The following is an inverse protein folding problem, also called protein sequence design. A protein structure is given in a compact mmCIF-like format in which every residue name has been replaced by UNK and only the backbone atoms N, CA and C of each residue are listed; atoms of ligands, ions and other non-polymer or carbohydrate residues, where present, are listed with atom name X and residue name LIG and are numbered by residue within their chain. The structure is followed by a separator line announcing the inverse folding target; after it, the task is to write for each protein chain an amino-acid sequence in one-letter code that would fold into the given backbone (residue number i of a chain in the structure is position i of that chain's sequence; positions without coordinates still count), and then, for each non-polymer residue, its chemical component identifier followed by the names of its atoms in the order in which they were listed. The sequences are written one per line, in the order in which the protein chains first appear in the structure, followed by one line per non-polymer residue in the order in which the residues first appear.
data_IF_325853632988
#
_entry.id   IF_325853632988
#
_cell.length_a   1.000
_cell.length_b   1.000
_cell.length_c   1.000
_cell.angle_alpha   90.00
_cell.angle_beta   90.00
_cell.angle_gamma   90.00
#
_symmetry.space_group_name_H-M   'P 1'
#
loop_
_entity.id
_entity.type
_entity.pdbx_description
1 polymer ?
#
# COMPACT_ATOMS: atom_id res chain seq x y z
N UNK A 1 -31.67 -0.80 7.71
CA UNK A 1 -32.24 -1.48 6.75
C UNK A 1 -31.19 -2.72 5.98
N UNK A 2 -31.11 -3.89 6.23
CA UNK A 2 -29.78 -4.47 5.95
C UNK A 2 -30.09 -5.78 4.44
N UNK A 3 -29.18 -4.83 3.73
CA UNK A 3 -29.51 -5.57 2.26
C UNK A 3 -28.74 -6.93 2.18
N UNK A 4 -28.78 -8.25 2.24
CA UNK A 4 -27.74 -9.14 1.98
C UNK A 4 -27.62 -9.32 0.67
N UNK A 5 -27.00 -9.16 -0.33
CA UNK A 5 -26.43 -9.27 -1.33
C UNK A 5 -25.07 -10.04 -1.48
N UNK A 6 -24.77 -11.53 -1.51
CA UNK A 6 -23.89 -12.46 -0.80
C UNK A 6 -22.38 -12.27 -2.15
N UNK A 7 -21.57 -11.96 -2.00
CA UNK A 7 -20.21 -12.34 -2.51
C UNK A 7 -19.46 -11.73 -0.81
N UNK A 8 -19.03 -13.25 -0.30
CA UNK A 8 -18.08 -13.43 0.92
C UNK A 8 -16.63 -13.22 0.57
N UNK A 9 -15.82 -12.23 1.33
CA UNK A 9 -14.12 -12.07 1.09
C UNK A 9 -13.33 -12.47 2.56
N UNK A 10 -12.47 -13.41 2.99
CA UNK A 10 -12.21 -13.69 3.84
C UNK A 10 -10.98 -13.06 3.81
N UNK A 11 -10.37 -12.06 4.75
CA UNK A 11 -9.19 -11.45 5.09
C UNK A 11 -8.86 -12.04 6.54
N UNK A 12 -7.68 -12.37 6.57
CA UNK A 12 -6.78 -12.91 7.61
C UNK A 12 -7.65 -13.69 8.43
N UNK A 13 -8.57 -14.75 8.44
CA UNK A 13 -9.32 -15.71 9.06
C UNK A 13 -10.59 -15.23 8.66
N UNK A 14 -11.22 -13.50 8.84
CA UNK A 14 -12.38 -12.98 8.86
C UNK A 14 -13.04 -12.89 7.61
N UNK A 15 -14.86 -13.26 7.95
CA UNK A 15 -15.66 -13.12 6.67
C UNK A 15 -16.21 -11.65 6.88
N UNK A 16 -16.45 -11.39 5.35
CA UNK A 16 -16.99 -10.34 5.01
C UNK A 16 -17.63 -10.11 4.08
N UNK A 17 -19.09 -9.86 4.08
CA UNK A 17 -20.18 -9.96 3.18
C UNK A 17 -20.35 -8.61 3.33
N UNK A 18 -19.88 -8.29 1.31
CA UNK A 18 -20.15 -7.04 0.88
C UNK A 18 -20.60 -7.33 -0.50
N UNK A 19 -20.63 -5.60 -1.12
CA UNK A 19 -21.96 -5.98 -2.73
C UNK A 19 -20.66 -5.82 -3.13
N UNK A 20 -20.94 -6.80 -4.28
CA UNK A 20 -19.86 -7.03 -5.29
C UNK A 20 -19.79 -5.35 -6.39
N UNK A 21 -20.78 -4.77 -6.26
CA UNK A 21 -21.09 -3.82 -7.59
C UNK A 21 -19.58 -2.82 -7.35
N UNK A 22 -19.54 -2.55 -6.06
CA UNK A 22 -18.58 -1.47 -5.36
C UNK A 22 -17.19 -1.90 -5.84
N UNK A 23 -16.74 -3.48 -5.54
CA UNK A 23 -15.55 -3.84 -6.02
C UNK A 23 -15.48 -3.45 -7.56
N UNK A 24 -16.11 -3.99 -8.36
CA UNK A 24 -16.14 -4.57 -9.89
C UNK A 24 -15.99 -3.21 -10.60
N UNK A 25 -16.93 -2.27 -10.05
CA UNK A 25 -17.01 -0.37 -10.65
C UNK A 25 -15.98 -0.13 -10.44
N UNK A 26 -15.01 -0.33 -9.28
CA UNK A 26 -14.07 0.85 -8.76
C UNK A 26 -12.78 0.13 -8.69
N UNK A 27 -12.66 -1.09 -8.83
CA UNK A 27 -11.66 -1.99 -8.95
C UNK A 27 -11.14 -3.08 -10.31
N UNK A 28 -9.78 -2.19 -10.88
CA UNK A 28 -9.30 -3.34 -11.75
C UNK A 28 -9.12 -4.97 -11.47
N UNK A 29 -8.47 -4.73 -10.29
CA UNK A 29 -8.09 -6.37 -10.19
C UNK A 29 -9.14 -6.87 -10.07
N UNK A 30 -10.31 -6.18 -9.07
CA UNK A 30 -11.55 -7.54 -9.06
C UNK A 30 -12.59 -7.68 -10.19
N UNK A 31 -12.16 -6.84 -11.28
CA UNK A 31 -12.63 -6.99 -12.73
C UNK A 31 -12.09 -8.11 -13.09
N UNK A 32 -10.58 -8.11 -13.28
CA UNK A 32 -9.67 -9.36 -13.83
C UNK A 32 -10.08 -10.48 -13.32
N UNK A 33 -10.19 -10.40 -12.01
CA UNK A 33 -10.31 -11.22 -11.16
C UNK A 33 -11.28 -12.26 -11.44
N UNK A 34 -12.93 -11.86 -12.40
CA UNK A 34 -13.86 -12.07 -12.52
C UNK A 34 -13.67 -13.01 -14.40
N UNK A 35 -12.81 -12.94 -14.76
CA UNK A 35 -12.23 -13.69 -16.10
C UNK A 35 -12.36 -15.26 -15.71
N UNK A 36 -12.04 -15.16 -14.61
CA UNK A 36 -11.95 -16.50 -13.84
C UNK A 36 -12.91 -16.84 -12.35
N UNK A 37 -13.98 -16.99 -12.73
CA UNK A 37 -15.19 -17.14 -12.03
C UNK A 37 -15.07 -17.96 -10.38
N UNK A 38 -13.80 -19.45 -10.60
CA UNK A 38 -13.44 -19.74 -9.46
C UNK A 38 -12.75 -18.77 -8.32
N UNK A 39 -12.46 -17.54 -8.49
CA UNK A 39 -11.66 -16.50 -7.50
C UNK A 39 -12.61 -15.63 -6.93
N UNK A 40 -13.86 -15.82 -7.53
CA UNK A 40 -15.28 -14.65 -6.50
C UNK A 40 -15.70 -15.74 -6.21
N UNK A 41 -15.97 -14.92 -4.62
CA UNK A 41 -16.86 -16.28 -3.59
C UNK A 41 -17.81 -16.27 -3.54
N UNK A 42 -18.63 -17.32 -4.51
CA UNK A 42 -19.76 -17.40 -4.85
C UNK A 42 -20.99 -17.78 -3.44
N UNK A 43 -20.50 -18.33 -3.05
CA UNK A 43 -21.03 -18.86 -1.46
C UNK A 43 -20.04 -18.74 -0.08
N UNK A 44 -20.70 -18.67 0.76
CA UNK A 44 -20.19 -18.87 2.12
C UNK A 44 -19.49 -19.84 2.68
N UNK A 45 -19.55 -21.04 1.57
CA UNK A 45 -18.30 -22.16 1.39
C UNK A 45 -17.66 -21.71 0.54
N UNK A 46 -17.53 -20.89 -0.36
CA UNK A 46 -16.63 -20.74 -1.41
C UNK A 46 -15.90 -18.96 -1.07
N UNK A 47 -15.52 -18.82 -0.42
CA UNK A 47 -15.18 -17.05 -0.30
C UNK A 47 -13.71 -16.95 -1.36
N UNK A 48 -13.74 -15.35 -1.56
CA UNK A 48 -12.80 -15.02 -2.49
C UNK A 48 -11.65 -14.70 -1.10
N UNK A 49 -10.28 -15.76 -1.26
CA UNK A 49 -9.28 -15.26 -0.24
C UNK A 49 -8.96 -14.14 -0.76
N UNK A 50 -8.61 -12.72 0.11
CA UNK A 50 -8.23 -11.46 0.05
C UNK A 50 -7.01 -11.67 0.46
N UNK A 51 -5.93 -11.34 0.34
CA UNK A 51 -4.18 -11.42 1.44
C UNK A 51 -3.74 -10.57 1.27
N UNK A 52 -2.67 -9.90 1.72
CA UNK A 52 -2.12 -9.10 1.91
C UNK A 52 -2.14 -7.39 2.57
N UNK A 53 -3.71 -7.66 2.31
CA UNK A 53 -4.34 -6.82 3.47
C UNK A 53 -4.73 -7.28 5.32
N UNK A 54 -4.71 -6.56 5.79
CA UNK A 54 -5.37 -6.45 7.04
C UNK A 54 -6.93 -5.97 7.60
N UNK A 55 -7.27 -7.40 8.26
CA UNK A 55 -8.78 -7.06 8.56
C UNK A 55 -8.75 -5.26 8.81
N UNK A 56 -8.26 -4.69 9.65
CA UNK A 56 -8.27 -2.86 9.63
C UNK A 56 -8.25 -2.08 8.67
N UNK A 57 -7.18 -2.30 7.99
CA UNK A 57 -6.82 -1.73 6.78
C UNK A 57 -8.46 -2.44 5.19
N UNK A 58 -8.66 -3.12 5.55
CA UNK A 58 -9.67 -3.75 4.68
C UNK A 58 -11.71 -3.21 5.16
N UNK A 59 -11.49 -3.15 6.32
CA UNK A 59 -12.88 -2.46 7.20
C UNK A 59 -12.45 -0.88 7.27
N UNK A 60 -11.37 -0.17 6.80
CA UNK A 60 -11.37 1.09 6.24
C UNK A 60 -11.76 1.41 5.04
N UNK A 61 -11.63 0.75 3.63
CA UNK A 61 -11.94 0.29 2.63
C UNK A 61 -13.71 0.37 2.85
N UNK A 62 -14.22 -0.41 3.62
CA UNK A 62 -15.28 -0.38 3.69
C UNK A 62 -16.29 0.58 4.13
N UNK A 63 -15.44 1.32 5.24
CA UNK A 63 -15.70 2.33 5.87
C UNK A 63 -16.29 3.71 4.76
N UNK A 64 -15.21 3.42 3.94
CA UNK A 64 -15.27 4.52 2.96
C UNK A 64 -16.44 4.40 1.98
N UNK A 65 -16.74 3.03 0.97
CA UNK A 65 -18.14 2.66 0.60
C UNK A 65 -19.47 2.96 1.53
N UNK A 66 -19.31 2.42 2.26
CA UNK A 66 -20.56 2.47 3.09
C UNK A 66 -20.97 3.66 3.66
N UNK A 67 -20.26 4.20 4.48
CA UNK A 67 -20.48 4.89 5.40
C UNK A 67 -19.96 6.48 4.71
N UNK A 68 -19.25 6.87 3.54
CA UNK A 68 -19.02 8.02 2.56
C UNK A 68 -18.26 8.89 3.60
N UNK A 69 -17.62 8.95 4.59
CA UNK A 69 -16.68 9.15 4.93
C UNK A 69 -17.22 10.77 5.12
N UNK A 70 -18.16 11.16 6.36
CA UNK A 70 -19.03 12.32 6.60
C UNK A 70 -17.58 12.64 7.61
N UNK A 71 -16.78 14.02 7.23
CA UNK A 71 -16.02 14.83 7.53
C UNK A 71 -14.56 14.49 7.32
N UNK A 72 -13.80 14.85 6.78
CA UNK A 72 -12.94 14.43 5.86
C UNK A 72 -11.68 14.68 6.98
N UNK A 73 -12.38 16.08 7.68
CA UNK A 73 -11.35 16.48 8.67
C UNK A 73 -11.19 15.88 10.34
N UNK A 74 -12.26 15.37 10.67
CA UNK A 74 -11.98 14.84 11.59
C UNK A 74 -11.33 13.34 11.91
N UNK A 75 -11.31 12.56 11.01
CA UNK A 75 -10.48 11.39 10.31
C UNK A 75 -8.74 11.42 10.45
N UNK A 76 -8.39 10.32 11.66
CA UNK A 76 -7.16 9.83 12.10
C UNK A 76 -6.15 10.30 11.10
N UNK A 77 -4.87 10.21 10.36
CA UNK A 77 -4.29 10.45 9.67
C UNK A 77 -3.66 8.66 9.52
N UNK A 78 -3.56 8.10 10.88
CA UNK A 78 -3.59 6.23 10.44
C UNK A 78 -4.83 5.97 9.68
N UNK A 79 -6.28 6.26 9.55
CA UNK A 79 -7.14 6.13 8.61
C UNK A 79 -7.30 6.18 7.37
N UNK A 80 -6.08 7.44 7.06
CA UNK A 80 -5.92 7.25 5.47
C UNK A 80 -4.64 6.45 5.16
N UNK A 81 -3.55 6.03 5.77
CA UNK A 81 -2.61 5.40 5.53
C UNK A 81 -3.45 3.97 5.60
N UNK A 82 -3.94 3.39 6.25
CA UNK A 82 -4.44 1.86 6.22
C UNK A 82 -5.80 2.30 4.81
N UNK A 83 -6.46 2.97 4.60
CA UNK A 83 -7.02 3.13 3.25
C UNK A 83 -6.47 3.01 1.47
N UNK A 84 -4.77 4.10 2.21
CA UNK A 84 -4.19 4.19 1.17
C UNK A 84 -3.35 2.53 0.89
N UNK A 85 -3.30 1.63 1.55
CA UNK A 85 -2.62 0.66 1.87
C UNK A 85 -3.62 -0.55 0.82
N UNK A 86 -4.66 -0.66 1.25
CA UNK A 86 -5.62 -1.32 1.35
C UNK A 86 -6.21 -0.85 -0.37
N UNK A 87 -6.04 0.33 -0.84
CA UNK A 87 -6.96 0.90 -2.20
C UNK A 87 -6.20 0.22 -2.97
N UNK A 88 -3.89 0.55 -2.66
CA UNK A 88 -3.31 0.07 -3.46
C UNK A 88 -2.97 -1.17 -3.93
N UNK A 89 -3.16 -2.07 -2.52
CA UNK A 89 -3.49 -3.46 -2.77
C UNK A 89 -4.37 -4.75 -3.96
N UNK A 90 -5.33 -3.81 -3.58
CA UNK A 90 -6.17 -3.85 -4.54
C UNK A 90 -7.14 -3.31 -5.71
N UNK A 91 -5.08 -2.26 -5.94
CA UNK A 91 -5.81 -1.42 -7.21
C UNK A 91 -7.30 -0.48 -7.51
N UNK A 92 -7.73 0.16 -6.31
CA UNK A 92 -8.86 1.15 -6.38
C UNK A 92 -7.86 2.49 -6.94
N UNK A 93 -8.65 2.94 -7.60
CA UNK A 93 -7.78 4.37 -8.55
C UNK A 93 -8.46 5.70 -7.52
N UNK A 94 -9.61 5.42 -7.24
CA UNK A 94 -10.41 6.56 -6.24
C UNK A 94 -10.25 7.01 -5.10
N UNK A 95 -10.19 6.26 -4.11
CA UNK A 95 -9.99 6.05 -2.87
C UNK A 95 -8.43 5.86 -2.65
N UNK A 96 -7.46 5.41 -3.52
CA UNK A 96 -6.36 6.01 -3.30
C UNK A 96 -6.20 7.31 -3.99
N UNK A 97 -6.23 7.92 -4.73
CA UNK A 97 -6.22 9.62 -4.97
C UNK A 97 -6.47 10.13 -3.86
N UNK A 98 -7.60 9.73 -3.43
CA UNK A 98 -8.17 10.70 -2.14
C UNK A 98 -7.34 11.00 -0.73
N UNK A 99 -6.99 9.27 -0.56
CA UNK A 99 -6.09 9.56 0.70
C UNK A 99 -5.25 9.82 0.70
N UNK A 100 -4.14 9.68 -0.95
CA UNK A 100 -2.82 10.73 -0.99
C UNK A 100 -3.05 11.82 -1.18
N UNK A 101 -4.01 12.36 -1.48
CA UNK A 101 -4.48 13.99 -1.19
C UNK A 101 -4.45 14.34 0.19
N UNK A 102 -5.04 13.49 1.00
CA UNK A 102 -5.31 13.97 2.48
C UNK A 102 -3.88 13.68 3.11
N UNK A 103 -3.52 12.97 3.14
CA UNK A 103 -2.05 12.48 3.14
C UNK A 103 -0.77 13.45 3.01
N UNK A 104 -0.47 13.86 1.72
CA UNK A 104 -0.04 15.16 1.42
C UNK A 104 -0.50 16.29 2.11
N UNK A 105 -1.71 16.53 2.28
CA UNK A 105 -1.79 17.83 2.96
C UNK A 105 -1.76 18.19 4.46
N UNK A 106 -1.40 16.84 5.09
CA UNK A 106 -0.83 16.60 6.87
C UNK A 106 0.57 16.49 6.47
N UNK A 107 1.71 16.31 5.39
CA UNK A 107 2.80 16.21 5.25
C UNK A 107 3.64 16.39 6.42
N UNK A 108 3.49 17.88 6.83
CA UNK A 108 4.10 18.41 8.29
C UNK A 108 4.10 17.85 9.63
N UNK A 109 3.19 17.34 9.63
CA UNK A 109 3.07 16.53 10.72
C UNK A 109 2.97 14.51 11.21
N UNK A 110 3.50 14.05 9.39
CA UNK A 110 3.98 12.59 9.53
C UNK A 110 5.24 12.60 9.43
N UNK A 111 5.70 12.13 9.87
CA UNK A 111 7.62 11.81 9.96
C UNK A 111 8.21 11.70 8.86
N UNK A 112 9.39 12.17 8.31
CA UNK A 112 9.73 11.86 7.33
C UNK A 112 10.24 10.54 6.41
N UNK A 113 10.51 10.03 7.30
CA UNK A 113 10.61 8.46 6.96
C UNK A 113 9.73 7.49 7.09
N UNK A 114 8.58 7.69 7.74
CA UNK A 114 7.25 7.15 7.14
C UNK A 114 6.68 7.31 6.15
N UNK A 115 6.89 8.86 5.54
CA UNK A 115 6.36 9.17 4.27
C UNK A 115 7.34 8.40 2.93
N UNK A 116 8.45 8.62 3.20
CA UNK A 116 9.18 7.91 2.15
C UNK A 116 8.92 6.26 2.27
N UNK A 117 8.75 5.57 3.55
CA UNK A 117 8.19 4.09 3.55
C UNK A 117 7.20 3.52 3.11
N UNK A 118 6.33 5.04 2.82
CA UNK A 118 4.96 4.64 2.83
C UNK A 118 4.42 4.81 1.00
N UNK A 119 5.34 5.84 0.73
CA UNK A 119 5.26 6.23 -0.68
C UNK A 119 5.80 4.81 -1.23
N UNK A 120 7.23 4.18 -0.83
CA UNK A 120 8.18 3.18 -1.52
C UNK A 120 6.79 1.98 -1.32
N UNK A 121 6.27 1.61 0.00
CA UNK A 121 5.24 0.45 -0.18
C UNK A 121 3.80 0.95 -1.16
N UNK A 122 3.71 1.74 -1.37
CA UNK A 122 2.64 1.81 -2.33
C UNK A 122 3.22 2.66 -3.92
N UNK A 123 4.07 2.28 -3.68
CA UNK A 123 4.76 2.87 -5.31
C UNK A 123 4.31 4.47 -5.49
N UNK A 124 4.79 5.08 -4.89
CA UNK A 124 4.25 6.73 -5.13
C UNK A 124 4.78 7.54 -5.46
N UNK A 125 5.70 7.54 -6.92
CA UNK A 125 7.10 8.07 -7.16
C UNK A 125 6.99 9.78 -7.23
N UNK A 126 5.89 10.17 -7.19
CA UNK A 126 5.87 11.79 -6.44
C UNK A 126 5.75 12.27 -5.30
N UNK A 127 6.26 11.35 -4.56
CA UNK A 127 6.23 11.82 -2.96
C UNK A 127 7.91 11.18 -2.78
N UNK A 128 8.55 10.45 -3.30
CA UNK A 128 9.74 9.89 -3.34
C UNK A 128 11.03 10.96 -3.18
N UNK A 129 10.96 11.20 -4.19
CA UNK A 129 12.18 12.61 -5.29
C UNK A 129 12.01 13.80 -3.84
N UNK A 130 10.92 14.47 -3.56
CA UNK A 130 10.74 15.71 -2.62
C UNK A 130 11.07 15.27 -1.17
N UNK A 131 10.57 14.20 -0.50
CA UNK A 131 11.14 13.41 0.76
C UNK A 131 12.30 13.26 0.73
N UNK A 132 12.74 12.58 0.11
CA UNK A 132 14.46 11.97 0.03
C UNK A 132 15.36 13.75 -0.28
N UNK A 133 14.70 14.15 -0.76
CA UNK A 133 15.37 15.39 -0.43
C UNK A 133 15.39 16.50 0.74
N UNK A 134 14.41 16.48 1.00
CA UNK A 134 13.82 17.26 2.49
C UNK A 134 14.89 15.93 3.54
N UNK A 135 14.97 14.83 3.63
CA UNK A 135 15.47 14.12 4.29
C UNK A 135 16.99 14.52 4.23
N UNK A 136 17.49 14.23 3.02
CA UNK A 136 19.40 14.93 2.87
C UNK A 136 19.58 16.25 3.43
N UNK A 137 18.55 17.36 3.21
CA UNK A 137 18.80 18.46 3.69
C UNK A 137 18.45 18.96 5.04
N UNK A 138 17.66 18.18 5.64
CA UNK A 138 17.37 18.77 7.01
C UNK A 138 19.12 18.08 8.08
N UNK A 139 18.75 18.78 8.95
CA UNK A 139 20.36 19.27 9.76
C UNK A 139 20.09 18.27 11.03
N UNK A 140 19.03 17.85 11.40
CA UNK A 140 18.68 16.43 12.33
C UNK A 140 20.12 15.05 11.65
N UNK A 141 20.64 14.92 12.37
CA UNK A 141 21.08 13.10 12.19
C UNK A 141 20.35 12.33 11.97
N UNK A 142 21.07 11.64 11.38
CA UNK A 142 19.71 10.15 11.23
C UNK A 142 20.15 9.60 12.37
N UNK A 143 18.74 8.88 12.90
CA UNK A 143 18.54 8.04 14.29
C UNK A 143 19.02 7.11 13.67
N UNK A 144 19.51 5.47 14.66
CA UNK A 144 19.44 4.71 14.94
C UNK A 144 18.03 4.22 13.94
N UNK A 145 16.85 4.13 14.58
CA UNK A 145 15.90 3.43 14.14
C UNK A 145 15.74 3.87 12.87
N UNK A 146 15.54 5.07 12.16
CA UNK A 146 15.86 5.36 10.85
C UNK A 146 16.34 4.98 9.77
N UNK A 147 17.84 4.68 10.05
CA UNK A 147 18.97 3.67 9.78
C UNK A 147 18.22 2.08 9.78
N UNK A 148 18.06 2.07 10.53
CA UNK A 148 17.54 0.01 10.61
C UNK A 148 16.56 0.23 9.96
N UNK A 149 15.76 1.36 9.61
CA UNK A 149 14.13 1.06 8.60
C UNK A 149 14.50 1.29 6.97
N UNK A 150 15.92 2.30 7.00
CA UNK A 150 16.39 2.29 5.58
C UNK A 150 17.38 1.16 5.14
N UNK A 151 18.17 0.53 5.75
CA UNK A 151 19.16 -0.67 6.04
C UNK A 151 20.66 0.20 5.47
N UNK A 152 21.18 -0.87 5.91
CA UNK A 152 22.95 -0.52 5.31
C UNK A 152 23.21 0.63 4.27
N UNK A 153 23.15 0.20 3.29
CA UNK A 153 23.30 0.67 1.71
C UNK A 153 22.86 1.94 1.64
N UNK A 154 21.59 2.13 1.93
CA UNK A 154 21.17 3.52 1.86
C UNK A 154 21.53 4.01 3.01
N UNK A 155 21.60 3.58 4.19
CA UNK A 155 22.22 4.72 4.99
C UNK A 155 23.62 5.53 4.19
N UNK A 156 24.34 4.33 3.87
CA UNK A 156 25.68 4.98 3.48
C UNK A 156 25.55 5.91 2.19
N UNK A 157 24.88 5.85 1.69
CA UNK A 157 24.65 6.26 0.47
C UNK A 157 23.97 8.19 0.70
N UNK A 158 23.16 7.69 1.86
CA UNK A 158 22.11 9.29 2.08
C UNK A 158 23.41 9.63 2.96
N UNK A 159 23.93 9.16 3.82
CA UNK A 159 25.24 9.63 4.52
C UNK A 159 26.26 10.86 3.67
N UNK A 160 26.57 10.20 1.99
CA UNK A 160 27.48 10.30 1.07
C UNK A 160 26.58 11.71 0.42
N UNK A 161 25.37 12.11 0.17
CA UNK A 161 24.92 12.76 -0.06
C UNK A 161 24.61 13.97 0.48
N UNK A 162 24.22 13.96 1.70
CA UNK A 162 24.49 15.03 2.90
C UNK A 162 25.92 15.04 2.98
N UNK A 163 27.29 14.81 3.20
CA UNK A 163 28.25 15.64 2.43
C UNK A 163 28.80 16.20 1.94
N UNK A 164 28.31 15.75 0.29
CA UNK A 164 28.30 16.59 -1.09
C UNK A 164 27.34 17.77 -0.77
N UNK A 165 26.01 17.45 -0.58
CA UNK A 165 25.19 18.83 0.18
C UNK A 165 25.95 19.80 0.83
N UNK A 166 26.82 19.66 1.96
CA UNK A 166 27.75 20.46 2.68
C UNK A 166 28.57 20.95 2.11
N UNK A 167 29.55 20.17 1.36
CA UNK A 167 30.16 21.04 0.39
C UNK A 167 30.05 21.66 -0.84
N UNK A 168 28.51 22.13 -1.08
CA UNK A 168 28.12 22.67 -2.67
C UNK A 168 27.97 21.87 -3.16
N UNK A 169 28.07 20.64 -3.77
CA UNK A 169 28.60 19.67 -4.82
C UNK A 169 26.95 19.19 -4.90
N UNK A 170 26.09 20.17 -5.40
CA UNK A 170 24.71 19.76 -5.65
C UNK A 170 24.59 18.74 -6.76
N UNK A 171 24.89 18.84 -7.79
CA UNK A 171 24.82 17.51 -9.08
C UNK A 171 25.31 16.49 -8.33
N UNK A 172 26.03 15.99 -7.81
CA UNK A 172 26.88 14.94 -6.70
C UNK A 172 25.70 14.26 -5.50
N UNK A 173 25.47 15.42 -5.20
CA UNK A 173 24.29 14.81 -3.93
C UNK A 173 23.11 14.09 -5.11
N UNK A 174 22.80 15.14 -6.22
CA UNK A 174 21.57 14.34 -7.24
C UNK A 174 21.92 12.88 -7.75
N UNK A 175 22.55 13.17 -8.11
CA UNK A 175 23.26 11.43 -8.42
C UNK A 175 23.51 10.19 -7.65
N UNK A 176 24.09 11.03 -6.07
CA UNK A 176 23.61 9.47 -5.09
C UNK A 176 22.28 9.47 -4.78
N UNK A 177 21.32 10.68 -4.42
CA UNK A 177 20.38 10.13 -4.91
C UNK A 177 19.44 9.64 -5.88
N UNK A 178 19.48 9.69 -7.16
CA UNK A 178 19.20 9.21 -7.43
C UNK A 178 19.85 7.42 -7.81
N UNK A 179 20.99 7.05 -7.43
CA UNK A 179 21.18 5.46 -6.64
C UNK A 179 20.64 5.37 -5.57
N UNK A 180 20.42 6.25 -4.38
CA UNK A 180 19.46 5.61 -3.69
C UNK A 180 17.94 5.47 -3.68
N UNK A 181 17.42 5.83 -4.21
CA UNK A 181 16.09 5.71 -5.06
C UNK A 181 16.34 4.45 -6.01
N UNK A 182 17.15 4.45 -6.47
CA UNK A 182 17.34 2.97 -7.73
C UNK A 182 17.65 1.64 -6.73
N UNK A 183 17.88 1.94 -6.18
CA UNK A 183 18.23 0.58 -4.62
C UNK A 183 17.36 0.59 -4.19
N UNK A 184 16.41 1.66 -3.13
CA UNK A 184 14.83 1.21 -2.85
C UNK A 184 14.02 0.45 -3.31
N UNK A 185 14.19 1.03 -5.06
CA UNK A 185 13.05 0.55 -5.73
C UNK A 185 13.52 -1.14 -6.38
N UNK A 186 14.66 -1.09 -5.98
CA UNK A 186 14.86 -3.03 -6.12
C UNK A 186 14.37 -4.08 -5.02
N UNK A 187 14.22 -3.15 -3.83
CA UNK A 187 13.94 -3.94 -2.83
C UNK A 187 12.35 -4.14 -2.71
N UNK A 188 11.69 -2.85 -2.91
CA UNK A 188 10.30 -2.91 -3.38
C UNK A 188 10.11 -4.13 -4.16
N UNK A 189 9.56 -4.87 -4.23
CA UNK A 189 8.51 -5.81 -5.36
C UNK A 189 7.26 -4.99 -5.45
N UNK A 190 7.20 -5.21 -6.94
CA UNK A 190 5.84 -4.02 -7.65
C UNK A 190 4.90 -5.69 -7.09
N UNK A 191 4.01 -5.47 -6.48
CA UNK A 191 3.18 -6.08 -6.12
C UNK A 191 2.02 -6.42 -6.50
N UNK A 192 1.35 -7.20 -7.48
CA UNK A 192 0.58 -7.79 -8.25
C UNK A 192 -0.69 -7.78 -7.29
N UNK A 193 -1.78 -8.01 -8.04
CA UNK A 193 -3.12 -7.80 -7.24
C UNK A 193 -3.41 -8.76 -6.50
N UNK A 194 -4.29 -8.17 -4.95
CA UNK A 194 -3.71 -9.40 -3.96
C UNK A 194 -4.76 -10.45 -4.21
N UNK A 195 -5.58 -11.03 -4.88
CA UNK A 195 -6.59 -11.59 -5.39
C UNK A 195 -5.94 -12.96 -5.62
N UNK A 196 -5.89 -14.37 -4.68
CA UNK A 196 -5.64 -15.27 -4.86
C UNK A 196 -6.56 -16.46 -5.68
N UNK A 197 -6.15 -17.00 -6.59
CA UNK A 197 -6.83 -18.44 -6.88
C UNK A 197 -6.60 -19.65 -6.20
N UNK A 198 -7.08 -21.14 -6.02
CA UNK A 198 -7.41 -21.64 -5.39
C UNK A 198 -6.42 -22.83 -6.20
N UNK A 199 -6.11 -22.74 -7.55
CA UNK A 199 -6.13 -23.75 -8.37
C UNK A 199 -4.74 -24.60 -7.60
N UNK A 200 -3.81 -24.21 -6.93
CA UNK A 200 -2.39 -25.29 -6.34
C UNK A 200 -3.23 -25.98 -5.41
N UNK A 201 -3.56 -26.84 -5.00
CA UNK A 201 -4.16 -28.18 -3.71
C UNK A 201 -4.89 -28.87 -4.29
N UNK A 202 -5.10 -29.29 -5.59
CA UNK A 202 -5.88 -30.55 -5.79
C UNK A 202 -4.78 -31.33 -6.85
N UNK A 203 -4.14 -31.94 -6.34
CA UNK A 203 -2.93 -32.65 -7.18
C UNK A 203 -2.22 -33.99 -5.91
N UNK A 204 -3.20 -35.16 -5.93
CA UNK A 204 -2.35 -35.75 -5.52
C UNK A 204 -3.34 -36.16 -3.97
N UNK A 205 -4.19 -37.18 -4.63
CA UNK A 205 -4.91 -37.97 -3.63
C UNK A 205 -5.65 -39.16 -4.67
N UNK A 206 -5.19 -39.19 -5.56
CA UNK A 206 -5.79 -40.56 -6.58
C UNK A 206 -5.05 -42.07 -6.79
N UNK A 207 -4.48 -42.44 -5.81
CA UNK A 207 -4.05 -43.63 -6.08
C UNK A 207 -4.57 -44.77 -5.00
N UNK A 208 -5.35 -45.86 -5.01
CA UNK A 208 -5.34 -47.06 -4.36
C UNK A 208 -6.28 -46.87 -3.47
N UNK A 209 -7.65 -47.78 -3.69
CA UNK A 209 -7.92 -48.86 -4.01
C UNK A 209 -9.43 -49.18 -4.77
#
# INVERSE_FOLDING_TARGET
MRLILRDLGKVQNTLFCVHRHFFLKHSTAFTDALEFPQLVGSSPSMPCRLVRVTVEEFECLLDYFYECILSVDDIPIGKWVLLLRAATSYSFTRPREIAMRIIQSKFSIIPLVDRIILAEQCGITEWLESSWEEFIRRNEPMSLEEGMRFGMETVIKVAAAREAQKLRRVSEAGEILADVMAIRARMVSPQPPAIRSRTASISMQSTQL
#
